data_IF_879661831656
#
_entry.id   IF_879661831656
#
_cell.length_a   1.000
_cell.length_b   1.000
_cell.length_c   1.000
_cell.angle_alpha   90.00
_cell.angle_beta   90.00
_cell.angle_gamma   90.00
#
_symmetry.space_group_name_H-M   'P 1'
#
loop_
_entity.id
_entity.type
_entity.pdbx_description
1 polymer ?
#
# COMPACT_ATOMS: atom_id res chain seq x y z
N UNK A 1 -11.94 -11.95 -4.45
CA UNK A 1 -10.40 -12.14 -3.77
C UNK A 1 -10.28 -10.86 -4.61
N UNK A 2 -8.92 -9.82 -3.63
CA UNK A 2 -8.56 -8.51 -3.95
C UNK A 2 -7.32 -8.86 -4.42
N UNK A 3 -6.23 -8.35 -5.79
CA UNK A 3 -5.09 -8.23 -6.01
C UNK A 3 -4.43 -7.42 -6.39
N UNK A 4 -3.11 -6.65 -5.97
CA UNK A 4 -2.37 -5.93 -6.28
C UNK A 4 -1.14 -6.66 -7.09
N UNK A 5 -1.59 -6.18 -8.59
CA UNK A 5 -0.08 -6.56 -9.38
C UNK A 5 0.80 -5.61 -10.20
N UNK A 6 2.05 -5.77 -10.27
CA UNK A 6 2.33 -5.03 -11.16
C UNK A 6 3.71 -5.59 -11.37
N UNK A 7 4.42 -5.87 -13.49
CA UNK A 7 4.65 -6.07 -13.80
C UNK A 7 4.70 -7.82 -13.49
N UNK A 8 3.80 -8.67 -14.04
CA UNK A 8 3.82 -9.42 -13.55
C UNK A 8 3.94 -10.49 -12.56
N UNK A 9 4.11 -9.60 -11.29
CA UNK A 9 4.48 -9.69 -10.12
C UNK A 9 2.59 -9.76 -8.89
N UNK A 10 2.44 -10.56 -8.62
CA UNK A 10 1.14 -10.15 -7.62
C UNK A 10 1.55 -9.54 -6.53
N UNK A 11 1.65 -8.44 -5.63
CA UNK A 11 2.29 -8.00 -4.63
C UNK A 11 1.52 -7.65 -3.31
N UNK A 12 0.03 -7.87 -3.52
CA UNK A 12 -0.83 -7.77 -2.60
C UNK A 12 -1.52 -8.72 -3.13
N UNK A 13 -2.39 -9.76 -1.53
CA UNK A 13 -3.35 -10.11 -2.04
C UNK A 13 -4.46 -10.56 -0.79
N UNK A 14 -5.44 -10.32 -0.87
CA UNK A 14 -6.50 -10.96 0.38
C UNK A 14 -7.90 -10.85 -0.12
N UNK A 15 -8.69 -11.43 0.67
CA UNK A 15 -10.40 -11.33 0.77
C UNK A 15 -11.00 -9.76 0.63
N UNK A 16 -12.05 -9.97 -0.20
CA UNK A 16 -12.33 -8.45 0.05
C UNK A 16 -13.10 -7.98 1.13
N UNK A 17 -12.83 -8.47 2.17
CA UNK A 17 -13.62 -8.13 3.67
C UNK A 17 -12.37 -8.09 4.16
N UNK A 18 -11.14 -8.63 4.52
CA UNK A 18 -10.04 -8.35 4.84
C UNK A 18 -9.14 -6.80 4.58
N UNK A 19 -9.82 -6.33 3.25
CA UNK A 19 -9.44 -5.17 2.72
C UNK A 19 -10.26 -3.72 3.11
N UNK A 20 -9.64 -2.73 3.56
CA UNK A 20 -10.31 -1.44 3.62
C UNK A 20 -10.38 -0.55 2.59
N UNK A 21 -11.92 0.25 2.23
CA UNK A 21 -11.92 1.03 1.08
C UNK A 21 -12.11 2.52 1.77
N UNK A 22 -11.02 3.00 1.54
CA UNK A 22 -10.87 4.65 1.81
C UNK A 22 -10.40 5.90 0.90
N UNK A 23 -11.61 6.64 0.55
CA UNK A 23 -11.46 7.57 -0.83
C UNK A 23 -10.91 6.74 -1.90
N UNK A 24 -11.49 5.59 -1.96
CA UNK A 24 -11.90 4.95 -3.40
C UNK A 24 -10.16 4.46 -3.80
N UNK A 25 -9.63 3.84 -2.51
CA UNK A 25 -8.21 3.36 -2.04
C UNK A 25 -8.29 2.17 -1.62
N UNK A 26 -7.48 0.77 -2.48
CA UNK A 26 -8.14 -0.40 -1.68
C UNK A 26 -6.81 -0.38 -0.39
N UNK A 27 -6.95 -0.66 0.48
CA UNK A 27 -5.54 -0.93 1.70
C UNK A 27 -5.64 -2.07 1.99
N UNK A 28 -4.27 -2.97 1.52
CA UNK A 28 -4.47 -4.31 2.25
C UNK A 28 -3.75 -4.43 3.56
N UNK A 29 -3.81 -5.28 4.07
CA UNK A 29 -3.77 -6.08 5.53
C UNK A 29 -1.98 -6.07 5.51
N UNK A 30 -1.23 -5.54 5.89
CA UNK A 30 0.07 -5.63 6.23
C UNK A 30 0.66 -7.48 6.10
N UNK A 31 -0.06 -8.61 6.53
CA UNK A 31 0.09 -9.78 6.39
C UNK A 31 -0.16 -10.37 5.11
N UNK A 32 -1.33 -9.63 3.86
CA UNK A 32 -1.73 -9.76 2.69
C UNK A 32 -0.63 -8.92 2.13
N UNK A 33 1.06 -8.22 2.33
CA UNK A 33 1.58 -7.80 0.82
C UNK A 33 3.14 -8.84 1.12
N UNK A 34 3.29 -8.65 -0.20
CA UNK A 34 5.17 -10.00 -0.21
C UNK A 34 5.82 -8.83 0.06
N UNK A 35 6.31 -8.02 0.74
CA UNK A 35 7.43 -7.69 1.73
C UNK A 35 8.71 -7.92 0.63
N UNK A 36 8.99 -9.03 -0.19
CA UNK A 36 10.40 -9.14 -1.14
C UNK A 36 10.30 -7.79 -2.05
N UNK A 37 9.18 -7.74 -2.61
CA UNK A 37 9.12 -7.00 -3.64
C UNK A 37 9.32 -5.18 -3.26
N UNK A 38 9.23 -4.57 -1.90
CA UNK A 38 8.86 -3.59 -1.49
C UNK A 38 10.81 -3.45 -0.76
N UNK A 39 10.49 -1.66 -1.24
CA UNK A 39 11.84 -0.84 -0.75
C UNK A 39 11.29 0.31 0.40
N UNK A 40 11.83 0.45 1.19
CA UNK A 40 11.42 1.75 2.08
C UNK A 40 11.87 2.91 1.22
N UNK A 41 11.10 4.12 0.93
CA UNK A 41 11.54 5.31 0.37
C UNK A 41 11.36 6.51 1.54
N UNK A 42 12.25 7.15 0.98
CA UNK A 42 12.66 8.77 1.82
C UNK A 42 11.32 9.37 1.72
N UNK A 43 10.44 9.12 1.24
CA UNK A 43 9.62 9.93 0.64
C UNK A 43 8.44 10.00 1.45
N UNK A 44 8.13 11.37 2.20
CA UNK A 44 6.95 11.64 3.18
C UNK A 44 6.22 12.75 3.04
N UNK A 45 4.58 12.04 3.47
CA UNK A 45 3.37 13.38 3.42
C UNK A 45 2.75 13.20 4.55
N UNK A 46 1.85 14.14 4.53
CA UNK A 46 0.94 14.48 5.51
C UNK A 46 -0.40 14.69 5.06
N UNK A 47 -1.15 13.63 5.69
CA UNK A 47 -2.94 13.89 5.75
C UNK A 47 -3.44 14.74 6.88
N UNK A 48 -3.94 15.91 6.99
CA UNK A 48 -4.50 16.08 8.21
C UNK A 48 -5.10 15.21 9.07
N UNK A 49 -6.04 14.48 8.42
CA UNK A 49 -6.87 13.76 9.63
C UNK A 49 -6.72 12.00 9.60
N UNK A 50 -5.30 11.91 8.64
CA UNK A 50 -4.80 10.11 8.67
C UNK A 50 -3.47 10.27 9.36
N UNK A 51 -2.69 11.36 9.48
CA UNK A 51 -1.61 10.96 9.71
C UNK A 51 -0.19 11.21 8.85
N UNK A 52 1.02 11.14 9.38
CA UNK A 52 2.03 10.94 8.24
C UNK A 52 2.08 9.51 7.44
N UNK A 53 1.73 9.84 6.01
CA UNK A 53 2.54 8.48 5.28
C UNK A 53 4.04 8.72 4.46
N UNK A 54 3.77 7.34 5.19
CA UNK A 54 5.21 6.64 4.42
C UNK A 54 4.98 5.80 2.94
N UNK A 55 5.87 6.12 2.48
CA UNK A 55 6.04 5.17 1.06
C UNK A 55 6.92 4.03 0.77
N UNK A 56 6.55 3.44 -0.28
CA UNK A 56 7.39 2.12 -0.71
C UNK A 56 7.81 2.22 -2.20
N UNK A 57 8.87 1.96 -2.32
CA UNK A 57 9.05 1.51 -3.79
C UNK A 57 8.70 0.21 -4.14
N UNK A 58 8.42 -0.44 -5.20
CA UNK A 58 8.08 -1.58 -5.55
C UNK A 58 9.03 -1.90 -6.62
N UNK A 59 9.97 -2.99 -6.30
CA UNK A 59 10.83 -3.34 -7.83
C UNK A 59 10.52 -4.73 -7.70
N UNK A 60 10.38 -5.42 -9.30
CA UNK A 60 10.18 -6.60 -9.64
C UNK A 60 11.28 -6.75 -10.45
N UNK A 61 11.69 -7.61 -10.70
CA UNK A 61 12.90 -8.03 -11.93
C UNK A 61 13.66 -7.31 -12.49
N UNK A 62 14.17 -6.36 -10.93
CA UNK A 62 15.38 -5.07 -11.70
C UNK A 62 14.36 -4.08 -11.82
N UNK A 63 13.22 -3.73 -11.85
CA UNK A 63 12.37 -2.73 -12.38
C UNK A 63 11.75 -1.74 -11.24
N UNK A 64 12.42 -0.86 -10.85
CA UNK A 64 11.26 0.21 -9.58
C UNK A 64 11.31 1.01 -10.10
N UNK A 65 9.79 1.09 -9.33
CA UNK A 65 8.31 1.87 -9.54
C UNK A 65 8.59 2.68 -8.29
N UNK A 66 9.32 3.95 -8.07
CA UNK A 66 9.51 4.82 -7.16
C UNK A 66 7.81 5.09 -6.09
N UNK A 67 8.01 5.26 -5.05
CA UNK A 67 6.89 5.59 -4.43
C UNK A 67 5.19 4.96 -4.80
N UNK A 68 5.05 3.91 -5.36
CA UNK A 68 3.98 2.85 -5.74
C UNK A 68 3.02 2.37 -4.93
N UNK A 69 3.87 2.42 -3.66
CA UNK A 69 2.89 2.13 -2.36
C UNK A 69 2.97 3.01 -1.60
N UNK A 70 1.94 3.28 -0.46
CA UNK A 70 1.81 4.01 0.51
C UNK A 70 1.24 3.18 1.40
N UNK A 71 1.75 3.53 3.21
CA UNK A 71 0.90 3.12 4.45
C UNK A 71 1.21 4.22 5.41
N UNK A 72 0.13 4.02 6.48
CA UNK A 72 0.38 5.43 7.70
C UNK A 72 0.95 4.67 8.75
N UNK A 73 2.16 4.60 9.45
CA UNK A 73 2.62 3.48 10.63
C UNK A 73 2.20 3.50 11.70
N UNK A 74 1.46 5.20 11.48
CA UNK A 74 0.94 5.65 12.72
C UNK A 74 0.07 6.94 12.06
N UNK A 75 -1.61 6.46 12.94
CA UNK A 75 -2.72 7.11 12.40
C UNK A 75 -3.25 7.85 13.90
N UNK A 76 -3.92 8.59 13.23
CA UNK A 76 -5.01 9.68 14.07
C UNK A 76 -5.67 8.95 14.51
N UNK A 77 -6.62 9.11 15.59
CA UNK A 77 -7.72 8.07 15.90
C UNK A 77 -9.24 7.86 14.28
N UNK A 78 -9.32 8.73 13.47
CA UNK A 78 -10.21 8.80 12.90
C UNK A 78 -9.83 8.08 11.65
N UNK A 79 -8.04 7.35 11.49
CA UNK A 79 -7.71 6.64 10.74
C UNK A 79 -7.52 5.12 11.10
N UNK A 80 -7.60 4.73 12.52
CA UNK A 80 -7.09 3.73 13.33
C UNK A 80 -7.37 2.83 12.17
N UNK A 81 -8.44 2.08 11.20
CA UNK A 81 -9.05 0.86 10.87
C UNK A 81 -7.99 0.89 9.59
N UNK A 82 -7.27 2.00 9.30
CA UNK A 82 -6.11 1.50 8.06
C UNK A 82 -4.58 1.57 8.84
N UNK A 83 -4.16 1.44 9.82
CA UNK A 83 -2.86 2.03 10.39
C UNK A 83 -2.10 0.64 9.75
N UNK A 84 -1.14 0.59 9.44
CA UNK A 84 -0.55 -0.43 8.39
C UNK A 84 -0.73 -0.80 7.34
N UNK A 85 -1.78 -0.74 7.01
CA UNK A 85 -2.14 -1.25 6.00
C UNK A 85 -1.64 -0.60 4.38
N UNK A 86 -1.62 -1.32 3.40
CA UNK A 86 -0.79 -0.76 2.23
C UNK A 86 -1.25 -0.68 1.19
N UNK A 87 -1.72 0.38 0.26
CA UNK A 87 -2.30 0.71 -0.60
C UNK A 87 -1.36 1.31 -1.75
N UNK A 88 -1.66 1.36 -3.09
CA UNK A 88 -1.38 1.43 -4.20
C UNK A 88 -1.82 2.49 -5.16
N UNK A 89 -0.64 2.60 -6.10
CA UNK A 89 -1.03 3.61 -7.25
C UNK A 89 0.30 3.70 -8.17
N UNK A 90 0.35 4.23 -9.37
CA UNK A 90 1.42 4.52 -10.28
C UNK A 90 1.41 2.92 -11.13
N UNK A 91 0.29 2.77 -11.80
CA UNK A 91 0.49 1.72 -12.72
C UNK A 91 0.18 0.36 -12.08
N UNK A 92 0.05 0.51 -10.46
CA UNK A 92 0.12 -0.73 -10.09
C UNK A 92 -1.18 -1.28 -10.35
N UNK A 93 -1.97 -2.23 -10.50
CA UNK A 93 -3.35 -2.62 -10.95
C UNK A 93 -4.46 -3.66 -9.45
N UNK A 94 -5.01 -2.82 -8.89
CA UNK A 94 -5.75 -3.44 -8.38
C UNK A 94 -7.41 -4.04 -8.76
N UNK A 95 -7.47 -5.46 -8.26
CA UNK A 95 -8.64 -5.73 -8.80
C UNK A 95 -9.40 -6.62 -7.85
#
# INVERSE_FOLDING_TARGET
MRKATWNGATLAQAEAADTRLVEGNVYFPPQAVDMAYFKPSDTHTVCPWKGTCSYYDVVVDGQVNKDAAWFYPQTKDSAKHIEGYVAFWKGVTVA
#
